data_IF_945509758006
#
_entry.id   IF_945509758006
#
_cell.length_a   1.000
_cell.length_b   1.000
_cell.length_c   1.000
_cell.angle_alpha   90.00
_cell.angle_beta   90.00
_cell.angle_gamma   90.00
#
_symmetry.space_group_name_H-M   'P 1'
#
loop_
_entity.id
_entity.type
_entity.pdbx_description
1 polymer ?
#
# COMPACT_ATOMS: atom_id res chain seq x y z
N UNK A 1 1.20 21.38 18.30
CA UNK A 1 0.98 20.29 19.18
C UNK A 1 0.85 18.73 18.25
N UNK A 2 1.77 18.23 18.32
CA UNK A 2 1.56 16.49 18.12
C UNK A 2 0.02 16.20 18.45
N UNK A 3 -0.99 15.63 18.20
CA UNK A 3 -1.92 15.11 17.89
C UNK A 3 -1.30 13.88 18.14
N UNK A 4 -0.98 12.73 19.52
CA UNK A 4 -0.41 12.02 19.53
C UNK A 4 -1.40 10.69 19.08
N UNK A 5 -0.54 9.87 18.12
CA UNK A 5 -1.86 8.65 17.84
C UNK A 5 -2.08 8.42 19.62
N UNK A 6 -2.97 8.53 19.96
CA UNK A 6 -3.87 7.83 21.07
C UNK A 6 -3.69 6.47 20.71
N UNK A 7 -3.87 5.77 21.25
CA UNK A 7 -3.80 4.34 21.40
C UNK A 7 -5.10 3.42 19.86
N UNK A 8 -4.41 2.79 18.82
CA UNK A 8 -5.37 2.13 18.12
C UNK A 8 -6.25 1.19 18.81
N UNK A 9 -7.23 1.94 19.32
CA UNK A 9 -8.62 1.64 19.82
C UNK A 9 -9.69 1.52 19.04
N UNK A 10 -9.95 0.32 18.17
CA UNK A 10 -11.18 -0.43 16.99
C UNK A 10 -12.38 -0.30 18.11
N UNK A 11 -13.23 -0.07 18.00
CA UNK A 11 -14.71 -0.22 18.19
C UNK A 11 -15.24 -0.70 16.83
N UNK A 12 -15.98 -2.06 17.00
CA UNK A 12 -17.02 -2.77 15.65
C UNK A 12 -18.20 -3.00 15.75
N UNK A 13 -19.14 -2.79 15.29
CA UNK A 13 -20.75 -2.98 15.37
C UNK A 13 -21.04 -3.38 14.19
N UNK A 14 -21.94 -3.98 13.82
CA UNK A 14 -22.52 -4.62 13.12
C UNK A 14 -21.81 -6.10 12.85
N UNK A 15 -22.75 -6.89 11.51
CA UNK A 15 -21.49 -8.29 11.23
C UNK A 15 -22.07 -9.21 12.14
N UNK A 16 -21.95 -10.56 11.58
CA UNK A 16 -22.80 -11.74 12.30
C UNK A 16 -21.82 -12.20 13.41
N UNK A 17 -22.51 -13.25 13.55
CA UNK A 17 -21.76 -13.98 14.96
C UNK A 17 -21.57 -15.18 14.26
N UNK A 18 -21.06 -16.12 15.32
CA UNK A 18 -20.39 -17.31 14.83
C UNK A 18 -21.64 -18.48 13.80
N UNK A 19 -22.80 -18.22 14.24
CA UNK A 19 -23.57 -19.11 13.65
C UNK A 19 -24.17 -18.52 12.04
N UNK A 20 -24.04 -17.02 11.72
CA UNK A 20 -24.67 -16.55 11.08
C UNK A 20 -25.25 -15.64 11.19
N UNK A 21 -25.73 -15.28 11.84
CA UNK A 21 -26.95 -14.29 12.25
C UNK A 21 -26.44 -12.73 12.38
N UNK A 22 -27.47 -11.53 12.12
CA UNK A 22 -27.23 -10.53 12.34
C UNK A 22 -26.90 -10.02 13.70
N UNK A 23 -25.50 -9.47 14.15
CA UNK A 23 -25.77 -8.88 15.50
C UNK A 23 -26.23 -7.54 15.95
N UNK A 24 -26.68 -6.33 15.13
CA UNK A 24 -26.93 -5.28 15.06
C UNK A 24 -28.00 -5.39 16.23
N UNK A 25 -27.51 -4.32 16.82
CA UNK A 25 -28.96 -3.79 18.17
C UNK A 25 -28.60 -3.14 18.57
N UNK A 26 -29.63 -1.74 19.48
CA UNK A 26 -29.36 -0.96 20.07
C UNK A 26 -27.79 -0.45 20.49
N UNK A 27 -27.10 -1.23 21.29
CA UNK A 27 -25.95 -0.40 21.29
C UNK A 27 -24.79 0.28 19.94
N UNK A 28 -25.17 -0.85 18.67
CA UNK A 28 -24.32 -0.40 17.43
C UNK A 28 -25.08 0.74 17.11
N UNK A 29 -26.53 1.81 16.99
CA UNK A 29 -27.21 2.67 16.63
C UNK A 29 -26.38 3.93 17.86
N UNK A 30 -26.33 3.01 19.16
CA UNK A 30 -25.86 4.47 20.28
C UNK A 30 -24.12 4.66 19.99
N UNK A 31 -23.84 4.14 19.71
CA UNK A 31 -21.95 3.84 19.69
C UNK A 31 -21.73 4.59 17.76
N UNK A 32 -22.90 4.54 16.89
CA UNK A 32 -23.09 5.56 16.22
C UNK A 32 -22.74 7.00 16.54
N UNK A 33 -24.00 7.35 16.91
CA UNK A 33 -24.61 8.28 17.74
C UNK A 33 -23.54 9.52 18.43
N UNK A 34 -22.83 8.13 19.26
CA UNK A 34 -22.34 9.04 20.48
C UNK A 34 -21.01 9.08 19.72
N UNK A 35 -20.47 8.95 18.59
CA UNK A 35 -19.23 9.19 17.63
C UNK A 35 -19.46 10.61 16.90
N UNK A 36 -20.98 10.36 16.35
CA UNK A 36 -20.95 11.86 15.73
C UNK A 36 -21.26 12.70 16.76
N UNK A 37 -21.70 12.73 17.73
CA UNK A 37 -21.77 13.79 19.01
C UNK A 37 -20.25 14.22 19.34
N UNK A 38 -19.70 13.32 19.65
CA UNK A 38 -18.56 13.56 20.30
C UNK A 38 -17.18 13.98 19.65
N UNK A 39 -17.19 13.88 18.24
CA UNK A 39 -16.44 14.22 17.13
C UNK A 39 -14.82 14.02 17.28
N UNK A 40 -14.83 12.95 17.86
CA UNK A 40 -13.55 12.72 17.90
C UNK A 40 -12.89 11.32 17.08
N UNK A 41 -11.86 11.26 16.63
CA UNK A 41 -11.03 10.18 15.66
C UNK A 41 -11.11 8.72 16.08
N UNK A 42 -10.94 8.90 17.85
CA UNK A 42 -10.37 7.79 18.80
C UNK A 42 -11.71 7.81 19.75
N UNK A 43 -11.93 6.56 20.31
CA UNK A 43 -11.87 5.24 19.33
C UNK A 43 -12.62 5.11 18.02
N UNK A 44 -11.55 4.70 17.24
CA UNK A 44 -11.82 4.09 15.63
C UNK A 44 -13.35 3.49 15.72
N UNK A 45 -14.18 3.81 14.90
CA UNK A 45 -15.44 3.21 14.73
C UNK A 45 -15.53 2.03 13.37
N UNK A 46 -15.40 1.04 13.63
CA UNK A 46 -16.29 -0.21 12.16
C UNK A 46 -17.14 -0.63 12.12
N UNK A 47 -17.88 -0.58 11.36
CA UNK A 47 -19.48 -0.87 10.75
C UNK A 47 -18.90 -2.15 9.92
N UNK A 48 -19.08 -3.18 10.23
CA UNK A 48 -19.63 -4.36 9.63
C UNK A 48 -20.32 -4.47 8.69
N UNK A 49 -20.40 -4.50 7.94
CA UNK A 49 -21.15 -4.84 6.08
C UNK A 49 -21.47 -6.61 5.97
N UNK A 50 -22.71 -6.85 5.56
CA UNK A 50 -22.91 -8.04 4.40
C UNK A 50 -24.43 -7.98 4.56
N UNK A 51 -24.53 -8.92 3.31
CA UNK A 51 -26.23 -9.00 2.98
C UNK A 51 -26.92 -8.89 3.65
N UNK A 52 -27.32 -9.32 5.08
CA UNK A 52 -28.47 -9.20 6.24
C UNK A 52 -28.07 -8.25 7.18
N UNK A 53 -27.69 -7.02 6.64
CA UNK A 53 -27.27 -6.22 7.87
C UNK A 53 -28.40 -4.90 7.12
N UNK A 54 -28.67 -4.55 8.63
CA UNK A 54 -30.39 -4.00 8.33
C UNK A 54 -29.78 -2.56 7.81
N UNK A 55 -30.76 -2.05 6.90
CA UNK A 55 -30.68 -1.03 5.49
C UNK A 55 -30.81 0.72 6.92
N UNK A 56 -31.34 0.44 7.71
CA UNK A 56 -31.10 1.35 9.04
C UNK A 56 -30.09 1.15 9.82
N UNK A 57 -29.18 0.62 9.77
CA UNK A 57 -28.01 0.97 9.88
C UNK A 57 -26.89 1.43 9.12
N UNK A 58 -27.17 0.91 7.67
CA UNK A 58 -26.14 1.12 6.57
C UNK A 58 -26.43 2.81 6.65
N UNK A 59 -27.38 2.97 6.77
CA UNK A 59 -27.99 4.80 6.92
C UNK A 59 -27.52 5.73 7.43
N UNK A 60 -27.78 4.89 9.15
CA UNK A 60 -27.37 6.05 10.24
C UNK A 60 -25.82 5.43 9.98
N UNK A 61 -24.93 4.95 9.12
CA UNK A 61 -24.03 4.59 9.20
C UNK A 61 -23.44 5.86 8.20
N UNK A 62 -23.73 6.22 7.33
CA UNK A 62 -23.51 7.12 5.91
C UNK A 62 -24.13 8.50 6.48
N UNK A 63 -24.89 8.39 7.73
CA UNK A 63 -25.27 9.90 8.18
C UNK A 63 -23.91 10.48 9.23
N UNK A 64 -23.13 9.00 9.88
CA UNK A 64 -22.50 9.81 10.56
C UNK A 64 -21.17 10.02 9.19
N UNK A 65 -20.80 9.46 8.07
CA UNK A 65 -19.46 9.37 7.18
C UNK A 65 -19.87 10.83 6.40
N UNK A 66 -20.43 11.60 6.65
CA UNK A 66 -21.55 12.82 5.72
C UNK A 66 -20.51 14.21 6.56
N UNK A 67 -20.91 13.60 7.89
CA UNK A 67 -20.25 14.83 8.96
C UNK A 67 -18.62 15.50 8.66
N UNK A 68 -17.84 14.18 7.81
CA UNK A 68 -16.45 14.55 7.73
C UNK A 68 -15.55 14.24 8.46
N UNK A 69 -15.81 13.31 9.34
CA UNK A 69 -14.58 13.08 10.71
C UNK A 69 -13.68 11.84 9.79
N UNK A 70 -14.67 11.35 8.71
CA UNK A 70 -13.35 10.35 8.50
C UNK A 70 -13.83 8.96 8.87
N UNK A 71 -15.03 8.81 9.72
CA UNK A 71 -15.46 7.51 10.08
C UNK A 71 -17.20 7.41 9.97
N UNK A 72 -18.17 6.15 9.80
CA UNK A 72 -17.34 4.82 10.15
C UNK A 72 -15.94 4.42 9.06
N UNK A 73 -15.17 3.35 9.67
CA UNK A 73 -14.48 2.74 8.43
C UNK A 73 -15.48 1.55 8.10
N UNK A 74 -16.01 0.99 6.69
CA UNK A 74 -16.57 0.06 6.71
C UNK A 74 -16.01 -1.47 5.71
N UNK A 75 -16.54 -2.77 6.87
CA UNK A 75 -15.86 -4.06 6.13
C UNK A 75 -16.84 -5.24 5.75
N UNK A 76 -16.83 -4.94 4.54
CA UNK A 76 -17.40 -5.83 4.19
C UNK A 76 -17.36 -7.95 4.42
N UNK A 77 -18.32 -8.69 5.25
CA UNK A 77 -18.24 -9.75 5.46
C UNK A 77 -18.48 -10.82 4.53
N UNK A 78 -18.38 -10.61 3.49
CA UNK A 78 -18.62 -11.19 1.88
C UNK A 78 -17.02 -11.34 1.48
N UNK A 79 -16.53 -10.48 1.87
CA UNK A 79 -15.18 -10.47 1.25
C UNK A 79 -14.49 -11.18 2.56
N UNK A 80 -13.81 -9.94 3.74
CA UNK A 80 -12.85 -10.96 4.96
C UNK A 80 -13.03 -12.20 5.26
N UNK A 81 -14.71 -12.53 5.33
CA UNK A 81 -14.64 -14.10 6.16
C UNK A 81 -14.22 -15.06 5.57
N UNK A 82 -14.14 -15.22 4.16
CA UNK A 82 -13.47 -16.00 2.73
C UNK A 82 -12.02 -15.56 2.97
N UNK A 83 -12.06 -14.89 3.00
CA UNK A 83 -10.25 -14.46 2.98
C UNK A 83 -9.23 -14.73 4.45
N UNK A 84 -10.01 -14.65 5.14
CA UNK A 84 -9.78 -15.41 6.99
C UNK A 84 -10.14 -17.10 6.89
N UNK A 85 -10.51 -17.58 6.16
CA UNK A 85 -10.75 -19.20 6.15
C UNK A 85 -9.78 -19.17 5.00
N UNK A 86 -9.53 -18.64 3.72
CA UNK A 86 -7.90 -18.86 3.67
C UNK A 86 -6.91 -18.71 4.17
N UNK A 87 -6.97 -17.75 5.09
CA UNK A 87 -5.76 -17.74 5.75
C UNK A 87 -5.32 -18.88 6.78
N UNK A 88 -6.66 -20.37 7.30
CA UNK A 88 -6.82 -20.83 7.80
C UNK A 88 -7.65 -20.90 9.40
N UNK A 89 -8.36 -19.66 9.10
CA UNK A 89 -9.01 -19.31 10.08
C UNK A 89 -10.52 -20.74 10.15
N UNK A 90 -11.29 -21.01 11.35
CA UNK A 90 -12.40 -21.95 11.21
C UNK A 90 -14.09 -20.62 10.44
N UNK A 91 -14.56 -21.02 10.17
CA UNK A 91 -15.57 -20.18 9.58
C UNK A 91 -16.26 -19.63 10.71
N UNK A 92 -16.52 -20.21 12.03
CA UNK A 92 -16.77 -19.34 13.04
C UNK A 92 -16.09 -18.31 13.87
N UNK A 93 -14.36 -18.47 13.86
CA UNK A 93 -13.65 -17.50 14.26
C UNK A 93 -13.64 -16.71 13.06
N UNK A 94 -13.63 -16.58 11.56
CA UNK A 94 -13.69 -15.78 10.72
C UNK A 94 -15.07 -14.96 10.56
N UNK A 95 -16.29 -15.63 11.27
CA UNK A 95 -17.18 -14.51 11.57
C UNK A 95 -17.71 -14.02 12.43
N UNK A 96 -16.62 -14.10 13.81
CA UNK A 96 -16.47 -13.30 15.10
C UNK A 96 -14.60 -12.56 14.89
N UNK A 97 -14.67 -12.14 13.47
CA UNK A 97 -13.38 -11.10 13.48
C UNK A 97 -13.68 -9.90 14.34
N UNK A 98 -12.27 -9.26 14.48
CA UNK A 98 -12.26 -8.06 14.38
C UNK A 98 -11.51 -7.33 13.64
N UNK A 99 -11.09 -5.99 13.78
CA UNK A 99 -10.16 -5.23 13.42
C UNK A 99 -9.21 -4.99 14.48
N UNK A 100 -7.65 -4.95 13.83
CA UNK A 100 -6.90 -4.34 14.95
C UNK A 100 -5.96 -3.30 13.96
N UNK A 101 -6.02 -2.22 14.89
CA UNK A 101 -5.50 -0.89 14.15
C UNK A 101 -6.21 -0.28 13.12
N UNK A 102 -5.99 -0.33 11.88
CA UNK A 102 -6.90 0.54 10.86
C UNK A 102 -7.70 -0.09 10.21
N UNK A 103 -7.47 -1.59 9.50
CA UNK A 103 -8.05 -2.17 8.42
C UNK A 103 -7.49 -3.59 8.92
N UNK A 104 -6.55 -4.52 10.11
CA UNK A 104 -6.32 -5.82 9.83
C UNK A 104 -7.62 -6.78 10.55
N UNK A 105 -8.12 -7.75 9.96
CA UNK A 105 -9.08 -8.79 10.44
C UNK A 105 -8.34 -10.27 11.07
N UNK A 106 -8.19 -9.71 12.28
CA UNK A 106 -8.17 -11.43 12.87
C UNK A 106 -9.32 -11.29 13.94
N UNK A 107 -9.36 -13.15 14.61
CA UNK A 107 -9.97 -13.36 15.93
C UNK A 107 -9.47 -13.15 16.82
N UNK A 108 -10.18 -12.08 17.82
CA UNK A 108 -9.50 -11.43 19.07
C UNK A 108 -9.99 -12.92 19.63
N UNK A 109 -8.32 -12.94 21.01
CA UNK A 109 -8.36 -13.80 21.94
C UNK A 109 -7.64 -14.59 21.36
N UNK A 110 -7.29 -15.51 20.27
CA UNK A 110 -7.00 -16.62 19.10
C UNK A 110 -5.94 -15.84 18.41
N UNK A 111 -5.34 -14.27 18.18
CA UNK A 111 -4.47 -14.00 17.07
C UNK A 111 -3.50 -13.70 17.91
N UNK A 112 -2.41 -14.42 17.76
CA UNK A 112 -1.09 -13.47 17.48
C UNK A 112 -0.66 -12.91 16.46
N UNK A 113 -0.98 -11.88 15.01
CA UNK A 113 -0.50 -11.21 14.33
C UNK A 113 0.14 -9.92 14.36
N UNK A 114 1.43 -10.34 13.77
CA UNK A 114 2.23 -9.06 13.31
C UNK A 114 1.76 -8.31 12.28
N UNK A 115 0.67 -7.36 12.31
CA UNK A 115 -0.22 -6.75 10.94
C UNK A 115 0.75 -6.09 10.65
N UNK A 116 1.24 -5.26 11.63
CA UNK A 116 1.93 -4.30 10.64
C UNK A 116 3.66 -4.39 10.99
N UNK A 117 4.34 -5.36 9.91
CA UNK A 117 5.31 -5.88 10.26
C UNK A 117 6.30 -5.29 9.16
N UNK A 118 6.05 -4.57 8.63
CA UNK A 118 6.67 -3.99 7.28
C UNK A 118 6.28 -2.98 6.30
N UNK A 119 6.60 -1.93 6.14
CA UNK A 119 6.06 -1.41 4.93
C UNK A 119 6.63 -1.55 3.59
N UNK A 120 6.35 -1.75 2.53
CA UNK A 120 6.60 -2.46 1.77
C UNK A 120 6.09 -1.36 0.60
N UNK A 121 7.32 -0.58 -0.15
CA UNK A 121 6.84 0.65 -1.16
C UNK A 121 7.18 -0.16 -2.02
N UNK A 122 5.41 -0.44 -3.17
CA UNK A 122 5.95 -1.20 -4.53
C UNK A 122 6.48 -0.40 -5.79
N UNK A 123 6.88 0.88 -5.63
CA UNK A 123 7.65 2.04 -6.90
C UNK A 123 8.89 1.60 -6.83
N UNK A 124 9.37 1.29 -5.25
CA UNK A 124 10.91 1.51 -5.02
C UNK A 124 11.99 -0.12 -6.05
N UNK A 125 11.07 -0.80 -5.64
CA UNK A 125 11.43 -2.31 -7.22
C UNK A 125 12.01 -1.57 -8.53
N UNK A 126 10.65 -0.93 -9.00
CA UNK A 126 10.91 -0.45 -10.52
C UNK A 126 11.97 0.95 -10.79
N UNK A 127 12.03 1.63 -9.79
CA UNK A 127 13.61 2.47 -9.73
C UNK A 127 15.04 1.88 -10.04
N UNK A 128 15.18 0.17 -8.95
CA UNK A 128 15.73 -0.36 -9.18
C UNK A 128 16.49 -0.87 -10.40
N UNK A 129 14.83 -1.30 -11.13
CA UNK A 129 14.86 -1.80 -12.61
C UNK A 129 15.66 -0.83 -13.38
N UNK A 130 15.35 0.42 -13.65
CA UNK A 130 15.45 1.56 -14.12
C UNK A 130 17.34 1.53 -14.40
N UNK A 131 17.50 1.55 -12.66
CA UNK A 131 19.28 1.62 -12.36
C UNK A 131 19.67 0.02 -12.33
N UNK A 132 19.27 -1.13 -13.04
CA UNK A 132 19.79 -2.10 -13.34
C UNK A 132 20.72 -2.78 -11.55
N UNK A 133 19.60 -2.38 -10.60
CA UNK A 133 20.20 -3.04 -9.71
C UNK A 133 21.13 -2.47 -8.75
N UNK A 134 20.94 -1.11 -9.18
CA UNK A 134 21.86 -0.15 -8.05
C UNK A 134 20.67 1.13 -7.65
N UNK A 135 21.67 1.23 -6.50
CA UNK A 135 20.98 2.86 -6.12
C UNK A 135 22.05 3.53 -5.16
N UNK A 136 22.26 5.08 -5.83
CA UNK A 136 23.37 5.28 -5.02
C UNK A 136 24.71 5.28 -5.64
N UNK A 137 25.29 4.12 -6.90
CA UNK A 137 26.11 3.88 -6.90
C UNK A 137 26.21 2.53 -5.85
N UNK A 138 25.84 2.09 -5.27
CA UNK A 138 25.63 0.70 -4.39
C UNK A 138 24.64 -0.32 -5.23
N UNK A 139 25.52 -1.44 -5.76
CA UNK A 139 24.13 -2.66 -6.05
C UNK A 139 23.51 -3.31 -4.35
N UNK A 140 22.00 -2.60 -4.99
CA UNK A 140 20.79 -3.32 -3.89
C UNK A 140 20.39 -4.37 -4.60
N UNK A 141 19.53 -4.70 -5.46
CA UNK A 141 18.73 -4.80 -5.96
C UNK A 141 20.05 -6.45 -7.42
N UNK A 142 19.07 -7.26 -7.61
CA UNK A 142 19.32 -7.83 -8.94
C UNK A 142 19.68 -7.40 -10.10
N UNK A 143 20.97 -7.12 -10.57
CA UNK A 143 21.01 -7.28 -11.99
C UNK A 143 20.55 -7.62 -13.30
N UNK A 144 19.66 -7.03 -13.76
CA UNK A 144 18.01 -7.33 -14.89
C UNK A 144 18.59 -6.60 -15.43
N UNK A 145 19.46 -6.38 -16.08
CA UNK A 145 19.88 -5.99 -17.18
C UNK A 145 19.25 -4.13 -18.00
N UNK A 146 19.94 -3.73 -18.86
CA UNK A 146 20.11 -2.37 -19.53
C UNK A 146 18.32 -2.55 -20.25
N UNK A 147 17.48 -1.80 -19.19
CA UNK A 147 15.93 -1.30 -20.12
C UNK A 147 16.09 -0.87 -21.13
N UNK A 148 16.97 -0.46 -21.20
CA UNK A 148 17.35 0.56 -23.07
C UNK A 148 17.33 -0.75 -23.48
N UNK A 149 17.92 -2.09 -23.23
CA UNK A 149 18.05 -2.77 -24.51
C UNK A 149 16.78 -4.02 -24.78
N UNK A 150 15.92 -3.85 -23.38
CA UNK A 150 15.20 -4.89 -23.54
C UNK A 150 13.88 -4.44 -24.61
N UNK A 151 13.18 -5.44 -25.73
CA UNK A 151 12.51 -5.69 -26.76
C UNK A 151 11.72 -6.09 -26.75
N UNK A 152 10.99 -6.63 -25.49
CA UNK A 152 9.45 -6.92 -24.94
C UNK A 152 9.08 -6.25 -24.24
N UNK A 153 7.73 -6.10 -23.70
CA UNK A 153 7.29 -5.66 -22.65
C UNK A 153 7.05 -6.92 -21.23
N UNK A 154 7.00 -8.24 -21.96
CA UNK A 154 7.33 -9.52 -20.87
C UNK A 154 8.91 -9.33 -20.56
N UNK A 155 9.72 -8.77 -21.09
CA UNK A 155 10.97 -8.49 -20.64
C UNK A 155 11.44 -7.96 -19.46
N UNK A 156 10.97 -6.48 -19.97
CA UNK A 156 11.07 -5.84 -18.38
C UNK A 156 10.11 -6.10 -17.62
N UNK A 157 8.82 -6.61 -17.43
CA UNK A 157 7.79 -6.71 -16.31
C UNK A 157 8.56 -8.13 -15.50
N UNK A 158 9.02 -9.22 -16.79
CA UNK A 158 10.15 -9.98 -15.59
C UNK A 158 10.96 -9.83 -15.24
N UNK A 159 11.51 -8.38 -15.65
CA UNK A 159 13.25 -7.76 -14.17
C UNK A 159 12.41 -6.86 -13.14
N UNK A 160 10.67 -6.50 -13.62
CA UNK A 160 10.00 -5.73 -12.00
C UNK A 160 9.84 -7.12 -11.18
N UNK A 161 9.28 -8.54 -11.42
CA UNK A 161 9.26 -9.15 -11.15
C UNK A 161 10.64 -9.92 -9.85
N UNK A 162 11.34 -10.24 -10.71
CA UNK A 162 12.69 -10.10 -10.02
C UNK A 162 12.65 -9.35 -9.34
N UNK A 163 12.98 -8.14 -9.22
CA UNK A 163 13.29 -7.31 -8.24
C UNK A 163 12.44 -7.26 -6.92
N UNK A 164 10.90 -7.48 -7.35
CA UNK A 164 10.12 -8.07 -6.13
C UNK A 164 10.34 -9.37 -5.86
N UNK A 165 10.17 -10.09 -6.31
CA UNK A 165 10.95 -11.23 -5.47
C UNK A 165 12.06 -11.42 -4.25
N UNK A 166 13.30 -10.76 -5.07
CA UNK A 166 14.10 -10.65 -4.14
C UNK A 166 14.30 -9.18 -3.03
N UNK A 167 13.30 -8.25 -3.13
CA UNK A 167 13.04 -7.15 -2.18
C UNK A 167 12.14 -7.99 -0.91
N UNK A 168 10.93 -8.64 -1.56
CA UNK A 168 10.11 -9.70 -0.21
C UNK A 168 10.96 -10.88 0.20
N UNK A 169 11.86 -10.92 -0.35
CA UNK A 169 12.80 -12.35 0.23
C UNK A 169 13.35 -11.49 1.75
N UNK A 170 13.94 -10.76 1.33
CA UNK A 170 14.74 -9.62 2.69
C UNK A 170 14.20 -8.95 3.44
N UNK A 171 12.68 -8.50 3.00
CA UNK A 171 12.14 -8.62 3.79
C UNK A 171 11.45 -9.43 4.66
N UNK A 172 10.90 -10.74 3.66
CA UNK A 172 10.86 -11.84 4.98
C UNK A 172 11.80 -12.10 5.66
N UNK A 173 12.93 -11.83 5.67
CA UNK A 173 14.17 -12.57 6.50
C UNK A 173 14.48 -11.25 7.72
N UNK A 174 14.42 -10.33 7.54
CA UNK A 174 14.41 -9.41 8.46
C UNK A 174 13.08 -9.26 9.64
N UNK A 175 11.89 -9.92 9.21
CA UNK A 175 11.21 -9.93 9.70
C UNK A 175 10.98 -10.67 10.76
N UNK A 176 11.41 -11.97 10.38
CA UNK A 176 11.53 -13.19 10.90
C UNK A 176 13.14 -13.01 12.28
N UNK A 177 13.71 -12.53 11.69
CA UNK A 177 14.91 -11.86 12.72
C UNK A 177 14.21 -11.73 13.90
N UNK A 178 13.29 -10.20 13.51
CA UNK A 178 12.89 -9.39 14.40
C UNK A 178 12.15 -10.28 15.06
N UNK A 179 10.80 -10.86 14.54
CA UNK A 179 10.58 -11.72 15.41
C UNK A 179 11.03 -13.46 16.27
N UNK A 180 11.89 -13.61 15.77
CA UNK A 180 13.31 -14.34 16.85
C UNK A 180 13.63 -13.22 17.67
N UNK A 181 13.60 -12.62 17.62
CA UNK A 181 14.34 -11.66 18.94
C UNK A 181 13.64 -10.67 19.61
N UNK A 182 12.02 -10.81 19.37
CA UNK A 182 11.17 -10.62 20.23
C UNK A 182 10.53 -11.73 21.22
N UNK A 183 10.89 -13.08 20.57
CA UNK A 183 10.47 -14.44 21.18
C UNK A 183 11.53 -14.77 22.53
N UNK A 184 12.71 -14.45 22.18
CA UNK A 184 14.13 -14.03 22.95
C UNK A 184 14.11 -12.88 23.96
N UNK A 185 13.97 -11.94 23.91
CA UNK A 185 14.11 -10.33 24.66
C UNK A 185 12.98 -10.07 25.06
N UNK A 186 11.54 -10.41 24.19
CA UNK A 186 10.62 -9.16 24.89
C UNK A 186 9.38 -9.78 25.30
N UNK A 187 8.90 -11.26 25.41
CA UNK A 187 7.99 -12.37 25.89
C UNK A 187 6.86 -11.35 26.77
N UNK A 188 5.82 -11.06 26.62
CA UNK A 188 4.72 -10.72 27.20
C UNK A 188 3.36 -11.59 27.85
N UNK A 189 3.83 -11.91 28.82
CA UNK A 189 3.32 -13.20 29.58
C UNK A 189 1.85 -12.67 30.14
N UNK A 190 1.98 -11.60 30.19
CA UNK A 190 0.42 -10.59 30.62
C UNK A 190 -0.65 -11.01 29.11
N UNK A 191 -0.17 -10.52 28.16
CA UNK A 191 -0.73 -10.84 26.85
C UNK A 191 -0.54 -12.19 26.71
N UNK A 192 -0.04 -13.31 26.68
CA UNK A 192 0.15 -14.58 26.60
C UNK A 192 -1.11 -15.52 27.26
N UNK A 193 -1.40 -14.71 28.35
CA UNK A 193 -2.77 -15.09 29.53
C UNK A 193 -3.77 -15.35 28.93
N UNK A 194 -4.11 -13.67 28.15
CA UNK A 194 -5.46 -13.88 27.68
C UNK A 194 -5.39 -14.02 26.04
N UNK A 195 -4.68 -14.86 25.60
CA UNK A 195 -4.85 -15.45 24.09
C UNK A 195 -4.94 -17.57 24.73
N UNK A 196 -5.79 -17.86 23.76
CA UNK A 196 -6.04 -18.73 23.32
C UNK A 196 -4.71 -19.83 23.52
N UNK A 197 -4.41 -21.48 23.95
CA UNK A 197 -3.32 -21.79 23.55
C UNK A 197 -2.29 -21.94 24.50
N UNK A 198 -1.72 -20.76 24.44
CA UNK A 198 -0.93 -19.78 25.39
C UNK A 198 -0.35 -20.73 26.41
N UNK A 199 -1.46 -20.50 27.79
CA UNK A 199 -1.14 -21.11 28.55
C UNK A 199 -1.01 -22.94 29.10
N UNK A 200 -1.90 -23.66 27.85
CA UNK A 200 -1.73 -24.68 27.39
C UNK A 200 -1.18 -25.28 27.04
N UNK A 201 -0.24 -24.34 25.96
CA UNK A 201 1.42 -24.77 25.46
C UNK A 201 2.31 -24.47 26.25
N UNK A 202 2.08 -23.77 26.87
CA UNK A 202 3.60 -23.06 27.85
C UNK A 202 4.18 -22.51 27.03
N UNK A 203 3.31 -21.81 26.26
CA UNK A 203 4.38 -20.82 25.20
C UNK A 203 3.92 -19.32 25.21
N UNK A 204 4.70 -18.01 25.07
CA UNK A 204 4.14 -17.12 25.30
C UNK A 204 3.66 -16.54 24.14
N UNK A 205 2.99 -15.32 23.38
CA UNK A 205 2.50 -15.52 21.93
C UNK A 205 3.77 -15.13 21.05
N UNK A 206 4.78 -14.31 21.53
CA UNK A 206 5.90 -14.16 20.82
C UNK A 206 6.76 -15.88 20.54
N UNK A 207 6.69 -16.70 21.08
CA UNK A 207 6.65 -17.98 21.06
C UNK A 207 5.42 -18.97 20.38
N UNK A 208 4.60 -18.29 19.56
CA UNK A 208 3.83 -19.35 18.67
C UNK A 208 2.98 -19.92 19.60
N UNK A 209 2.82 -19.43 20.87
CA UNK A 209 1.53 -19.92 22.07
C UNK A 209 0.05 -19.93 21.27
N UNK A 210 -0.25 -18.58 20.75
CA UNK A 210 -1.71 -18.57 20.18
C UNK A 210 -2.32 -19.75 19.09
N UNK A 211 -3.62 -19.75 18.92
CA UNK A 211 -3.62 -20.48 18.22
C UNK A 211 -3.63 -19.85 16.75
N UNK A 212 -3.72 -18.83 16.37
CA UNK A 212 -3.20 -18.68 15.28
C UNK A 212 -2.12 -17.15 15.26
N UNK A 213 -1.22 -17.73 14.35
CA UNK A 213 0.42 -17.02 14.40
C UNK A 213 0.64 -16.87 12.93
N UNK A 214 0.30 -15.51 12.35
CA UNK A 214 0.96 -14.40 11.05
C UNK A 214 1.47 -13.67 11.20
N UNK A 215 2.29 -13.10 9.69
CA UNK A 215 3.05 -12.03 9.78
C UNK A 215 2.08 -11.33 9.12
N UNK A 216 1.86 -9.87 8.71
CA UNK A 216 1.22 -9.07 7.48
C UNK A 216 2.02 -7.84 7.54
N UNK A 217 3.16 -8.10 6.72
CA UNK A 217 3.73 -7.09 5.67
C UNK A 217 2.87 -5.94 4.77
N UNK A 218 2.74 -4.71 4.84
CA UNK A 218 1.70 -3.74 4.14
C UNK A 218 2.20 -3.24 2.59
N UNK A 219 2.20 -3.76 1.83
CA UNK A 219 2.05 -2.89 -0.12
C UNK A 219 1.46 -1.86 -0.06
N UNK A 220 1.85 -0.86 -0.92
CA UNK A 220 1.45 0.34 -1.01
C UNK A 220 2.02 1.22 -2.70
N UNK A 221 1.41 1.49 -3.31
CA UNK A 221 1.79 2.52 -4.18
C UNK A 221 0.97 1.39 -5.72
N UNK A 222 -0.27 0.81 -5.58
CA UNK A 222 -0.37 -0.52 -6.54
C UNK A 222 -0.77 0.51 -7.68
N UNK A 223 -1.61 1.58 -7.50
CA UNK A 223 -2.07 2.67 -8.42
C UNK A 223 -0.81 2.73 -9.23
N UNK A 224 0.41 3.62 -8.75
CA UNK A 224 0.97 4.24 -9.88
C UNK A 224 2.10 3.18 -10.00
N UNK A 225 2.23 1.79 -9.69
CA UNK A 225 2.60 0.75 -9.94
C UNK A 225 2.05 0.15 -11.51
N UNK A 226 0.58 0.25 -11.09
CA UNK A 226 -0.41 -0.61 -12.60
C UNK A 226 -0.52 0.57 -13.82
N UNK A 227 -0.33 2.05 -13.10
CA UNK A 227 -0.80 3.02 -14.42
C UNK A 227 1.07 3.00 -15.09
N UNK A 228 2.22 2.85 -14.20
CA UNK A 228 3.55 2.93 -14.53
C UNK A 228 3.81 1.98 -15.52
N UNK A 229 3.48 0.83 -15.38
CA UNK A 229 3.73 -0.33 -16.07
C UNK A 229 2.76 -0.45 -17.05
N UNK A 230 1.43 -0.14 -17.04
CA UNK A 230 0.46 0.33 -18.27
C UNK A 230 1.28 1.62 -19.33
N UNK A 231 1.42 2.12 -18.68
CA UNK A 231 2.06 3.52 -19.43
C UNK A 231 3.45 2.85 -20.46
N UNK A 232 3.99 2.19 -19.37
CA UNK A 232 5.41 1.95 -20.48
C UNK A 232 4.69 0.69 -21.36
N UNK A 233 4.48 0.08 -21.17
CA UNK A 233 3.65 -0.69 -22.36
C UNK A 233 3.12 -0.45 -23.10
N UNK A 234 2.12 1.07 -23.21
CA UNK A 234 1.49 1.01 -23.91
C UNK A 234 2.25 2.32 -24.96
N UNK A 235 3.06 2.88 -24.48
CA UNK A 235 3.66 3.81 -24.98
C UNK A 235 4.94 3.60 -25.45
N UNK A 236 5.85 2.72 -24.69
CA UNK A 236 7.09 2.37 -25.50
C UNK A 236 7.03 1.08 -26.05
N UNK A 237 5.97 -0.05 -25.74
CA UNK A 237 6.02 -1.40 -26.54
C UNK A 237 5.38 -1.48 -28.14
N UNK A 238 4.01 -1.03 -27.50
CA UNK A 238 2.61 -1.34 -28.24
C UNK A 238 2.63 -0.23 -28.94
N UNK A 239 2.67 1.47 -28.92
CA UNK A 239 2.43 2.17 -29.69
C UNK A 239 3.95 2.69 -30.20
N UNK A 240 4.78 2.86 -29.60
CA UNK A 240 6.45 3.10 -29.93
C UNK A 240 6.29 4.71 -30.63
N UNK A 241 5.54 5.30 -28.95
CA UNK A 241 5.66 6.87 -29.49
C UNK A 241 6.74 7.05 -28.70
N UNK A 242 7.53 6.52 -27.57
CA UNK A 242 8.57 7.07 -26.68
C UNK A 242 9.46 5.63 -26.58
N UNK A 243 10.64 6.22 -26.65
CA UNK A 243 11.77 5.10 -26.77
C UNK A 243 11.94 4.85 -25.17
N UNK A 244 12.77 3.76 -24.75
CA UNK A 244 12.79 3.71 -23.06
C UNK A 244 14.17 4.49 -22.85
N UNK A 245 14.62 4.91 -23.73
CA UNK A 245 15.91 5.82 -23.21
C UNK A 245 15.26 7.46 -22.82
N UNK A 246 14.00 7.82 -23.87
CA UNK A 246 13.63 9.18 -23.34
C UNK A 246 12.78 9.12 -22.54
N UNK A 247 12.03 7.49 -21.96
CA UNK A 247 11.68 7.70 -21.01
C UNK A 247 12.44 8.01 -19.63
N UNK A 248 13.72 6.71 -19.81
CA UNK A 248 14.51 6.97 -18.59
C UNK A 248 15.19 7.93 -18.30
N UNK A 249 15.37 8.50 -19.61
CA UNK A 249 15.83 10.68 -19.29
C UNK A 249 14.98 11.26 -18.64
N UNK A 250 13.56 11.07 -19.13
CA UNK A 250 12.31 11.74 -18.82
C UNK A 250 11.95 11.85 -17.02
N UNK A 251 12.40 10.40 -16.14
CA UNK A 251 12.42 10.09 -15.00
C UNK A 251 13.80 10.49 -14.30
N UNK A 252 14.82 10.62 -15.11
CA UNK A 252 15.97 10.83 -14.51
C UNK A 252 15.75 12.53 -14.02
N UNK A 253 15.25 13.77 -15.28
CA UNK A 253 14.62 15.08 -15.04
C UNK A 253 13.54 15.03 -14.57
N UNK A 254 12.77 14.84 -13.66
CA UNK A 254 11.51 14.94 -13.09
C UNK A 254 10.84 15.40 -13.68
N UNK A 255 10.54 14.79 -15.48
CA UNK A 255 9.87 15.23 -16.42
C UNK A 255 10.51 16.88 -17.07
N UNK A 256 9.60 17.28 -16.37
CA UNK A 256 9.39 18.87 -16.83
C UNK A 256 9.88 19.78 -15.49
N UNK A 257 10.01 19.69 -14.57
CA UNK A 257 10.15 20.10 -13.38
C UNK A 257 11.61 20.24 -13.00
N UNK A 258 12.92 19.11 -13.85
CA UNK A 258 14.17 19.35 -13.44
C UNK A 258 14.78 19.01 -12.30
N UNK A 259 15.70 18.72 -11.76
CA UNK A 259 16.71 18.27 -10.91
C UNK A 259 15.80 19.38 -9.14
N UNK A 260 15.63 18.43 -8.38
CA UNK A 260 15.02 19.51 -7.19
C UNK A 260 15.86 18.56 -6.31
N UNK A 261 16.44 19.62 -4.95
CA UNK A 261 17.55 19.76 -3.94
C UNK A 261 17.56 18.48 -4.03
N UNK A 262 17.10 17.37 -3.44
CA UNK A 262 16.77 15.95 -3.18
C UNK A 262 17.79 15.36 -4.15
N UNK A 263 17.19 15.46 -5.35
CA UNK A 263 17.58 14.75 -6.75
C UNK A 263 18.63 14.89 -6.92
N UNK A 264 19.26 16.36 -6.84
CA UNK A 264 20.36 17.12 -6.84
C UNK A 264 21.70 16.70 -5.74
N UNK A 265 21.17 16.28 -4.20
CA UNK A 265 21.97 15.57 -3.35
C UNK A 265 22.40 14.28 -3.81
N UNK A 266 21.36 13.47 -4.27
CA UNK A 266 21.26 11.69 -4.69
C UNK A 266 22.47 11.91 -6.26
N UNK A 267 22.32 12.35 -6.79
CA UNK A 267 23.12 12.78 -7.95
C UNK A 267 24.94 12.77 -7.53
N UNK A 268 24.65 14.19 -6.80
CA UNK A 268 25.91 14.64 -5.85
C UNK A 268 26.29 13.57 -5.35
N UNK A 269 25.91 12.55 -4.43
CA UNK A 269 26.43 11.46 -3.57
C UNK A 269 27.28 10.29 -4.46
N UNK A 270 26.29 9.86 -5.70
CA UNK A 270 26.40 8.94 -6.49
C UNK A 270 28.21 9.53 -7.14
N UNK A 271 28.49 10.77 -7.41
CA UNK A 271 29.50 10.92 -8.32
C UNK A 271 30.40 11.24 -7.26
N UNK A 272 30.21 11.46 -5.99
CA UNK A 272 31.56 11.64 -4.74
C UNK A 272 31.94 10.16 -4.47
N UNK A 273 31.06 9.46 -4.94
CA UNK A 273 31.23 7.78 -4.51
C UNK A 273 31.93 7.21 -5.54
N UNK A 274 31.87 7.83 -6.68
CA UNK A 274 32.70 6.94 -7.60
C UNK A 274 33.79 7.98 -8.08
N UNK A 275 33.76 9.04 -7.44
CA UNK A 275 35.58 9.65 -6.99
C UNK A 275 35.86 9.19 -6.29
N UNK A 276 35.84 8.67 -5.19
CA UNK A 276 36.52 7.73 -3.95
C UNK A 276 36.74 6.04 -4.37
N UNK A 277 35.65 5.43 -5.40
CA UNK A 277 36.03 4.36 -5.70
C UNK A 277 37.07 4.33 -7.01
N UNK A 278 37.21 6.00 -7.67
CA UNK A 278 38.53 5.53 -8.55
C UNK A 278 40.00 6.42 -7.76
N UNK A 279 40.18 6.61 -6.87
CA UNK A 279 41.22 6.77 -5.78
C UNK A 279 41.20 8.05 -5.61
N UNK A 280 40.77 8.98 -5.63
CA UNK A 280 40.18 10.48 -5.85
C UNK A 280 40.12 10.44 -4.34
N UNK A 281 40.76 11.48 -3.64
CA UNK A 281 40.54 12.21 -2.51
C UNK A 281 39.38 12.92 -2.22
N UNK A 282 37.87 12.69 -1.92
CA UNK A 282 37.05 13.92 -1.66
C UNK A 282 37.03 14.51 -0.01
N UNK A 283 37.27 15.71 -0.34
CA UNK A 283 36.75 16.63 1.22
C UNK A 283 35.42 17.06 0.62
N UNK A 284 35.60 18.07 1.78
CA UNK A 284 34.34 18.82 2.01
C UNK A 284 33.72 20.04 0.82
N UNK A 285 34.86 20.41 0.59
CA UNK A 285 34.56 22.01 -0.80
C UNK A 285 34.81 20.89 -2.20
N UNK A 286 35.41 19.58 -2.43
CA UNK A 286 35.11 19.31 -3.40
C UNK A 286 33.39 18.62 -3.62
N UNK A 287 33.06 18.09 -2.51
CA UNK A 287 32.12 17.98 -2.19
C UNK A 287 30.92 19.23 -2.56
N UNK A 288 31.08 20.22 -2.02
CA UNK A 288 30.11 21.34 -2.26
C UNK A 288 30.43 22.13 -3.48
N UNK A 289 31.53 21.73 -4.20
CA UNK A 289 32.10 21.78 -5.85
C UNK A 289 31.22 20.77 -6.50
N UNK A 290 31.04 20.12 -6.18
CA UNK A 290 29.56 18.72 -7.05
C UNK A 290 28.42 19.32 -7.16
N UNK A 291 27.86 19.29 -5.91
CA UNK A 291 26.62 19.57 -5.16
C UNK A 291 26.40 20.98 -6.16
N UNK A 292 27.36 22.04 -6.39
CA UNK A 292 27.28 23.92 -7.10
C UNK A 292 27.03 23.40 -8.47
N UNK A 293 27.87 22.03 -8.91
CA UNK A 293 27.95 21.64 -10.35
C UNK A 293 26.68 21.22 -10.98
N UNK A 294 26.39 19.95 -10.12
CA UNK A 294 25.11 19.07 -10.64
C UNK A 294 23.90 20.39 -10.25
N UNK A 295 23.68 21.16 -9.40
CA UNK A 295 22.62 22.17 -9.06
C UNK A 295 22.63 23.05 -10.11
N UNK A 296 23.59 23.60 -11.68
CA UNK A 296 23.40 24.37 -12.45
C UNK A 296 23.32 22.90 -13.66
N UNK A 297 23.05 21.82 -13.24
CA UNK A 297 23.10 21.02 -14.53
C UNK A 297 21.27 21.13 -14.92
N UNK A 298 21.16 21.68 -16.23
CA UNK A 298 19.60 21.49 -16.77
C UNK A 298 19.25 20.74 -18.26
N UNK A 299 18.54 20.34 -18.24
CA UNK A 299 18.14 19.62 -19.81
C UNK A 299 18.01 21.05 -21.03
N UNK A 300 18.19 20.85 -22.28
CA UNK A 300 18.27 21.27 -23.41
C UNK A 300 16.55 21.91 -23.12
N UNK A 301 16.50 23.39 -23.84
CA UNK A 301 14.59 23.43 -24.45
C UNK A 301 14.21 22.47 -25.17
N UNK A 302 14.94 21.82 -25.77
CA UNK A 302 14.05 20.75 -26.71
C UNK A 302 13.79 19.70 -25.68
N UNK A 303 14.75 19.24 -25.23
CA UNK A 303 14.33 18.19 -23.98
C UNK A 303 13.60 18.30 -23.04
N UNK A 304 13.57 19.94 -22.24
CA UNK A 304 12.16 20.18 -21.55
C UNK A 304 10.62 19.58 -22.48
N UNK A 305 11.10 20.55 -23.19
CA UNK A 305 9.47 20.62 -24.09
C UNK A 305 9.29 18.55 -24.65
N UNK A 306 10.42 18.10 -24.95
CA UNK A 306 10.15 16.53 -25.01
C UNK A 306 9.79 15.86 -23.84
N UNK A 307 9.92 16.56 -23.01
CA UNK A 307 9.66 15.66 -21.41
C UNK A 307 8.20 15.70 -20.98
N UNK A 308 7.99 17.21 -20.94
CA UNK A 308 6.49 17.79 -21.10
C UNK A 308 5.76 17.06 -22.08
N UNK A 309 6.21 17.16 -23.30
CA UNK A 309 5.01 15.93 -24.49
C UNK A 309 5.20 14.54 -23.50
N UNK A 310 5.99 13.67 -23.23
CA UNK A 310 5.96 12.50 -22.48
C UNK A 310 5.20 12.70 -21.33
N UNK A 311 5.23 13.60 -20.35
CA UNK A 311 4.20 13.54 -19.64
C UNK A 311 2.86 13.58 -19.59
N UNK A 312 2.64 14.63 -20.66
CA UNK A 312 1.05 14.85 -21.66
C UNK A 312 0.78 13.71 -21.97
N UNK A 313 1.45 12.77 -22.86
CA UNK A 313 1.61 11.18 -23.30
C UNK A 313 1.14 10.58 -22.49
N UNK A 314 1.62 10.27 -20.81
CA UNK A 314 1.00 9.67 -20.10
C UNK A 314 0.05 10.12 -19.63
N UNK A 315 -0.04 10.98 -19.34
CA UNK A 315 -1.50 11.49 -18.66
C UNK A 315 -2.84 11.01 -18.99
N UNK A 316 -2.40 10.96 -20.66
CA UNK A 316 -3.57 10.87 -21.78
C UNK A 316 -3.66 8.99 -21.63
N UNK A 317 -3.14 8.40 -20.87
CA UNK A 317 -3.12 6.82 -21.26
C UNK A 317 -3.88 6.65 -19.62
N UNK A 318 -4.96 5.15 -20.20
CA UNK A 318 -6.02 4.85 -19.25
C UNK A 318 -5.32 4.79 -18.04
N UNK A 319 -5.78 5.26 -16.70
CA UNK A 319 -5.50 4.66 -15.18
C UNK A 319 -6.39 3.74 -14.27
N UNK A 320 -6.04 3.18 -13.73
CA UNK A 320 -6.67 2.98 -12.47
C UNK A 320 -7.92 3.73 -11.96
N UNK A 321 -8.72 2.94 -11.47
CA UNK A 321 -9.95 3.52 -10.54
C UNK A 321 -10.92 4.40 -11.37
N UNK A 322 -10.84 4.00 -12.82
CA UNK A 322 -11.98 4.72 -13.76
C UNK A 322 -12.75 3.28 -14.67
N UNK A 323 -12.49 2.28 -13.81
CA UNK A 323 -13.66 0.87 -14.24
C UNK A 323 -13.21 0.63 -15.58
N UNK A 324 -12.31 0.64 -15.87
CA UNK A 324 -11.59 0.35 -17.44
C UNK A 324 -10.72 -1.13 -17.11
N UNK A 325 -11.52 -2.55 -17.45
CA UNK A 325 -11.23 -3.14 -17.82
C UNK A 325 -10.07 -3.72 -17.78
N UNK A 326 -9.34 -3.61 -18.65
CA UNK A 326 -7.65 -3.30 -19.27
C UNK A 326 -6.60 -3.09 -17.92
N UNK A 327 -7.00 -2.00 -17.96
CA UNK A 327 -5.97 -1.56 -16.41
C UNK A 327 -6.51 -1.64 -15.01
N UNK A 328 -7.53 -2.18 -14.79
CA UNK A 328 -7.97 -2.74 -14.15
C UNK A 328 -7.51 -4.02 -13.21
N UNK A 329 -7.70 -5.01 -14.27
CA UNK A 329 -7.30 -6.58 -14.00
C UNK A 329 -6.09 -6.54 -14.17
N UNK A 330 -5.01 -5.39 -14.99
CA UNK A 330 -3.62 -5.13 -15.30
C UNK A 330 -2.75 -4.79 -13.74
N UNK A 331 -3.71 -3.87 -13.19
CA UNK A 331 -3.50 -3.67 -12.27
C UNK A 331 -3.85 -4.91 -10.58
N UNK A 332 -4.63 -5.67 -10.64
CA UNK A 332 -4.58 -6.96 -10.10
C UNK A 332 -3.19 -7.69 -10.24
N UNK A 333 -3.07 -7.93 -11.91
CA UNK A 333 -1.43 -9.07 -12.06
C UNK A 333 -0.28 -8.02 -11.35
N UNK A 334 -0.62 -7.03 -11.30
CA UNK A 334 1.05 -6.11 -10.45
C UNK A 334 0.42 -6.23 -8.47
N UNK A 335 -0.69 -6.55 -8.72
CA UNK A 335 -0.89 -7.07 -7.18
C UNK A 335 -0.23 -8.11 -6.66
N UNK A 336 -0.61 -8.83 -7.54
CA UNK A 336 0.15 -10.44 -7.48
C UNK A 336 1.60 -11.02 -7.52
N UNK A 337 2.39 -9.57 -8.29
CA UNK A 337 3.60 -10.00 -7.73
C UNK A 337 4.12 -9.27 -6.50
N UNK A 338 3.33 -8.90 -5.58
CA UNK A 338 3.49 -9.09 -4.31
C UNK A 338 2.25 -9.75 -3.62
N UNK A 339 1.60 -9.84 -3.89
CA UNK A 339 0.74 -10.62 -2.90
C UNK A 339 1.31 -12.42 -2.36
N UNK A 340 1.15 -13.27 -4.39
CA UNK A 340 1.72 -14.06 -4.38
C UNK A 340 2.88 -14.51 -3.50
N UNK A 341 4.05 -14.36 -3.81
CA UNK A 341 5.01 -14.49 -3.25
C UNK A 341 5.48 -14.50 -1.88
N UNK A 342 4.51 -14.10 -1.14
CA UNK A 342 4.49 -13.51 0.39
C UNK A 342 3.69 -15.04 0.62
N UNK A 343 2.75 -15.86 0.35
CA UNK A 343 2.03 -16.69 0.48
C UNK A 343 3.10 -17.85 0.59
N UNK A 344 4.22 -17.81 0.09
CA UNK A 344 5.05 -19.03 0.01
C UNK A 344 5.97 -18.84 1.07
N UNK A 345 6.18 -17.93 2.18
CA UNK A 345 6.78 -17.64 3.68
C UNK A 345 6.28 -17.91 4.65
N UNK A 346 7.09 -18.79 5.91
CA UNK A 346 6.23 -19.04 6.97
C UNK A 346 7.45 -17.87 8.14
N UNK A 347 7.02 -17.76 9.23
CA UNK A 347 7.24 -16.90 10.29
C UNK A 347 7.66 -18.19 11.14
N UNK A 348 8.54 -17.80 12.44
CA UNK A 348 9.45 -18.40 13.03
C UNK A 348 8.20 -19.20 14.22
N UNK A 349 7.06 -18.42 14.31
CA UNK A 349 6.14 -18.85 15.33
C UNK A 349 5.13 -20.18 14.69
N UNK A 350 5.35 -20.65 13.51
CA UNK A 350 4.64 -21.31 13.00
C UNK A 350 3.31 -21.07 12.15
N UNK A 351 3.15 -19.67 11.85
CA UNK A 351 2.31 -19.16 10.59
C UNK A 351 2.72 -18.85 9.72
N UNK A 352 1.90 -18.19 8.38
CA UNK A 352 2.07 -17.37 7.52
C UNK A 352 2.23 -16.24 7.13
N UNK A 353 3.45 -15.99 5.94
CA UNK A 353 3.04 -14.51 5.51
C UNK A 353 1.97 -14.04 4.43
N UNK A 354 1.11 -13.23 5.51
CA UNK A 354 0.16 -12.49 4.25
C UNK A 354 -0.28 -11.01 4.49
N UNK A 355 -0.37 -10.93 3.01
CA UNK A 355 -0.50 -9.83 2.42
C UNK A 355 -1.54 -9.04 3.16
N UNK A 356 -0.83 -7.76 3.43
CA UNK A 356 -2.02 -6.04 3.42
C UNK A 356 -1.63 -5.10 1.85
N UNK A 357 -2.34 -4.30 2.30
CA UNK A 357 -2.80 -2.98 0.54
C UNK A 357 -2.82 -2.14 1.55
N UNK A 358 -2.18 -1.52 1.92
CA UNK A 358 -2.37 -0.39 3.07
C UNK A 358 -1.37 0.02 3.50
N UNK A 359 -1.20 1.70 3.74
CA UNK A 359 0.31 1.78 4.18
C UNK A 359 0.81 2.75 5.47
N UNK A 360 -0.77 3.12 6.37
CA UNK A 360 -0.62 4.01 7.07
C UNK A 360 -0.92 5.30 6.64
N UNK A 361 0.46 5.38 7.07
CA UNK A 361 0.74 6.82 6.31
C UNK A 361 2.09 6.90 5.84
N UNK A 362 2.65 5.94 5.85
CA UNK A 362 3.97 5.69 5.06
C UNK A 362 4.08 5.89 3.49
N UNK A 363 3.16 5.77 2.89
CA UNK A 363 3.06 6.21 1.07
C UNK A 363 3.69 8.22 1.44
N UNK A 364 3.29 8.46 2.20
CA UNK A 364 3.64 9.82 2.37
C UNK A 364 5.42 9.93 2.41
N UNK A 365 6.12 9.65 3.76
CA UNK A 365 7.65 9.83 3.92
C UNK A 365 8.28 8.64 3.12
N UNK A 366 7.84 7.74 2.70
CA UNK A 366 8.31 6.93 1.99
C UNK A 366 8.29 7.48 0.11
N UNK A 367 6.55 8.06 -0.13
CA UNK A 367 7.06 8.63 -1.62
C UNK A 367 7.83 9.74 -1.61
N UNK A 368 8.12 10.70 -0.36
CA UNK A 368 9.15 11.54 -0.40
C UNK A 368 10.67 11.08 -0.89
N UNK A 369 10.89 9.91 -0.46
CA UNK A 369 11.94 9.26 -1.15
C UNK A 369 12.33 8.27 -2.66
N UNK A 370 11.44 8.46 -3.23
CA UNK A 370 11.14 7.98 -4.33
C UNK A 370 11.14 8.79 -5.36
N UNK A 371 11.87 8.38 -6.60
CA UNK A 371 11.95 9.85 -7.95
C UNK A 371 10.47 9.39 -8.82
N UNK A 372 10.65 10.18 -9.92
CA UNK A 372 9.83 10.09 -10.89
C UNK A 372 9.36 8.83 -10.99
N UNK A 373 7.72 8.21 -11.30
CA UNK A 373 7.56 7.23 -11.62
C UNK A 373 6.68 7.22 -12.74
N UNK A 374 6.92 6.32 -13.82
CA UNK A 374 6.41 6.49 -15.16
C UNK A 374 4.88 6.68 -15.56
N UNK A 375 4.14 6.34 -14.01
CA UNK A 375 2.67 6.66 -14.38
C UNK A 375 2.44 8.57 -14.08
N UNK A 376 3.79 9.02 -14.70
CA UNK A 376 3.40 10.87 -14.34
C UNK A 376 3.50 11.52 -13.05
N UNK A 377 3.89 10.81 -11.61
CA UNK A 377 4.40 10.70 -10.94
C UNK A 377 5.38 11.81 -10.25
N UNK A 378 5.58 12.92 -10.25
CA UNK A 378 6.76 13.55 -10.12
C UNK A 378 7.66 12.91 -8.68
N UNK A 379 8.67 13.38 -8.25
CA UNK A 379 9.77 12.82 -7.95
C UNK A 379 9.46 13.44 -6.16
N UNK A 380 9.37 12.73 -5.44
CA UNK A 380 9.58 13.15 -3.82
C UNK A 380 8.14 13.85 -3.76
N UNK A 381 6.90 13.30 -4.46
CA UNK A 381 5.25 13.57 -3.75
C UNK A 381 5.13 12.00 -3.68
N UNK A 382 3.97 12.38 -2.27
CA UNK A 382 3.09 10.73 -2.01
C UNK A 382 3.10 10.00 -2.86
N UNK A 383 2.97 8.73 -2.90
CA UNK A 383 2.60 7.26 -3.42
C UNK A 383 1.17 7.12 -3.44
N UNK A 384 0.42 6.67 -4.07
CA UNK A 384 -0.78 5.91 -3.51
C UNK A 384 -1.35 5.34 -2.60
N UNK A 385 -2.07 5.67 -1.91
CA UNK A 385 -2.32 5.06 -0.54
C UNK A 385 -3.23 3.35 -0.81
N UNK A 386 -2.77 2.60 -0.37
CA UNK A 386 -3.58 1.09 -0.30
C UNK A 386 -4.10 0.93 -1.72
N UNK A 387 -5.32 0.52 -1.72
CA UNK A 387 -5.78 0.01 -2.90
C UNK A 387 -6.28 1.17 -3.83
N UNK A 388 -6.40 2.22 -3.05
CA UNK A 388 -6.87 3.81 -3.55
C UNK A 388 -6.19 4.09 -5.06
N UNK A 389 -7.01 4.92 -6.37
CA UNK A 389 -6.27 5.21 -7.52
C UNK A 389 -5.29 6.44 -6.93
N UNK A 390 -4.36 6.62 -7.79
CA UNK A 390 -3.43 7.22 -7.25
C UNK A 390 -4.34 8.93 -7.98
N UNK A 391 -3.58 10.05 -6.85
CA UNK A 391 -4.33 11.26 -6.38
C UNK A 391 -4.73 12.30 -7.60
N UNK A 392 -6.04 12.32 -7.78
CA UNK A 392 -6.55 13.19 -9.37
C UNK A 392 -7.07 12.16 -10.14
N UNK A 393 -6.74 10.65 -10.12
CA UNK A 393 -6.56 10.07 -11.61
C UNK A 393 -7.84 9.30 -11.51
N UNK A 394 -9.07 9.57 -10.81
CA UNK A 394 -9.99 8.60 -10.74
C UNK A 394 -11.05 9.48 -11.21
N UNK A 395 -11.23 10.12 -12.43
CA UNK A 395 -11.60 11.04 -12.94
C UNK A 395 -13.35 10.75 -13.51
N UNK A 396 -13.54 9.77 -13.81
CA UNK A 396 -14.65 8.82 -14.01
C UNK A 396 -15.75 8.29 -12.31
N UNK A 397 -15.69 9.06 -11.11
CA UNK A 397 -16.18 9.45 -10.46
C UNK A 397 -16.14 8.50 -8.63
N UNK A 398 -17.00 8.12 -7.91
CA UNK A 398 -16.62 7.10 -7.03
C UNK A 398 -16.95 6.03 -7.36
N UNK A 399 -18.11 5.78 -7.90
CA UNK A 399 -18.50 3.83 -8.60
C UNK A 399 -17.81 3.65 -9.06
N UNK A 400 -16.94 4.50 -10.24
CA UNK A 400 -15.73 3.68 -11.11
C UNK A 400 -14.80 3.25 -10.69
N UNK A 401 -14.22 4.04 -9.63
CA UNK A 401 -12.81 3.58 -8.66
C UNK A 401 -13.33 2.54 -7.70
N UNK A 402 -14.54 2.11 -6.96
CA UNK A 402 -14.75 1.40 -6.84
C UNK A 402 -15.05 -0.24 -6.98
N UNK A 403 -15.38 0.22 -8.97
CA UNK A 403 -15.62 -1.23 -9.44
C UNK A 403 -13.97 -1.56 -10.12
N UNK A 404 -13.17 -0.46 -9.94
CA UNK A 404 -11.64 -0.98 -10.45
C UNK A 404 -10.92 -1.60 -8.85
N UNK A 405 -11.65 -1.36 -8.07
CA UNK A 405 -11.14 -1.99 -6.55
C UNK A 405 -11.48 -3.00 -6.28
N UNK A 406 -12.96 -3.30 -6.58
CA UNK A 406 -13.56 -4.89 -6.46
C UNK A 406 -12.93 -5.80 -7.16
N UNK A 407 -12.20 -5.73 -8.54
CA UNK A 407 -11.39 -6.57 -9.35
C UNK A 407 -10.04 -6.47 -9.27
N UNK A 408 -9.04 -6.00 -7.99
CA UNK A 408 -8.64 -6.33 -7.20
C UNK A 408 -8.53 -7.93 -6.63
N UNK A 409 -7.75 -8.79 -6.26
CA UNK A 409 -8.15 -10.31 -5.41
C UNK A 409 -7.87 -9.69 -4.20
N UNK A 410 -9.18 -9.64 -3.31
CA UNK A 410 -9.18 -9.33 -1.90
C UNK A 410 -9.05 -10.79 -1.13
N UNK A 411 -9.29 -11.75 -1.96
CA UNK A 411 -8.88 -13.28 -0.90
C UNK A 411 -8.00 -13.40 -0.34
N UNK A 412 -6.54 -13.01 -1.49
CA UNK A 412 -5.23 -13.01 -0.63
C UNK A 412 -4.64 -12.13 -0.47
N UNK A 413 -5.68 -11.18 -0.03
CA UNK A 413 -4.98 -9.62 0.65
C UNK A 413 -5.56 -9.92 2.02
N UNK A 414 -5.22 -10.51 3.09
CA UNK A 414 -6.25 -11.33 4.21
C UNK A 414 -5.85 -10.44 5.08
N UNK A 415 -4.35 -9.73 5.57
CA UNK A 415 -4.09 -8.65 6.07
C UNK A 415 -4.68 -7.16 5.96
N UNK A 416 -5.94 -7.04 5.04
CA UNK A 416 -6.55 -6.19 4.87
C UNK A 416 -6.38 -5.12 4.09
N UNK A 417 -6.95 -4.35 3.58
CA UNK A 417 -7.02 -3.70 1.87
C UNK A 417 -7.35 -1.53 2.55
N UNK A 418 -6.67 -0.77 2.38
CA UNK A 418 -7.41 0.22 2.39
C UNK A 418 -8.10 1.15 1.27
N UNK A 419 -8.98 1.59 1.32
CA UNK A 419 -9.66 2.60 0.03
C UNK A 419 -10.28 3.76 0.50
N UNK A 420 -9.69 4.46 -0.08
CA UNK A 420 -9.91 6.33 0.42
C UNK A 420 -10.95 6.29 -0.52
N UNK A 421 -12.27 6.89 -0.24
CA UNK A 421 -12.87 7.99 -1.19
C UNK A 421 -13.37 8.77 -0.20
N UNK A 422 -13.74 10.02 -1.17
CA UNK A 422 -14.06 11.75 -0.61
C UNK A 422 -14.67 11.99 -1.38
N UNK A 423 -15.95 12.09 -0.74
CA UNK A 423 -17.03 12.34 -0.93
C UNK A 423 -17.49 14.46 -1.00
N UNK A 424 -18.09 14.60 -2.15
CA UNK A 424 -18.35 16.18 -1.65
C UNK A 424 -19.71 16.26 -0.57
N UNK A 425 -19.69 17.15 0.24
CA UNK A 425 -21.06 16.89 0.96
C UNK A 425 -22.20 17.01 0.66
N UNK A 426 -22.63 18.22 -0.61
CA UNK A 426 -23.61 17.92 -1.29
C UNK A 426 -24.19 16.52 -1.50
N UNK A 427 -22.95 15.16 -2.51
CA UNK A 427 -23.56 13.86 -2.52
C UNK A 427 -24.22 13.41 -1.73
N UNK A 428 -23.63 13.88 -0.50
CA UNK A 428 -24.68 12.76 1.08
C UNK A 428 -25.71 13.66 1.53
N UNK A 429 -25.99 14.98 0.62
CA UNK A 429 -26.96 15.39 1.58
C UNK A 429 -28.99 15.25 1.57
N UNK A 430 -29.69 15.32 2.96
CA UNK A 430 -30.53 14.39 3.40
C UNK A 430 -30.78 13.38 2.81
N UNK A 431 -31.41 12.70 3.32
CA UNK A 431 -32.14 11.33 2.97
C UNK A 431 -31.76 10.98 1.63
N UNK A 432 -32.31 11.55 0.43
CA UNK A 432 -31.62 11.02 -0.87
C UNK A 432 -30.28 10.59 -0.80
N UNK A 433 -29.41 11.54 -0.85
CA UNK A 433 -28.04 11.60 -0.70
C UNK A 433 -27.75 10.22 -0.11
N UNK A 434 -28.15 10.10 1.55
CA UNK A 434 -27.70 8.47 2.20
C UNK A 434 -27.56 7.39 1.58
N UNK A 435 -29.28 7.42 0.85
CA UNK A 435 -29.98 6.23 0.18
C UNK A 435 -29.13 6.01 -1.09
N UNK A 436 -28.41 6.86 -1.90
CA UNK A 436 -27.62 6.89 -3.15
C UNK A 436 -26.31 6.27 -2.59
N UNK A 437 -25.75 6.80 -1.33
CA UNK A 437 -24.61 6.67 -1.18
C UNK A 437 -24.41 4.67 -0.35
N UNK A 438 -25.79 4.65 0.03
CA UNK A 438 -25.47 2.88 0.60
C UNK A 438 -26.36 1.99 -0.36
N UNK A 439 -26.63 2.32 -1.50
CA UNK A 439 -27.15 1.70 -3.05
C UNK A 439 -26.25 1.17 -3.57
#
# INVERSE_FOLDING_TARGET
GFAGYSLFQNLIVGGQNKYGEDVTNDLSFMCIEASKQVFLPQPSLSIRVWNGSPHELLIKAADLTRTGIGLPAYYNDEVIIPALQNRGLTLEDAREYNIIGCVEPQKSGKTNGWHDAAFFNMCRPLEVVFANGMDKGEQIGIQTGDVTQMTSFEEFYDAYKTQMEYFISLMVNADNAIDVAHAERCPLPFLASMLDDCIQRGLTAEQGGAVYNFTGPQGFGIANMADSLYAIRKLVYEDKKVSMKEYKEALAWNYDKGLDEQSAADMTEMILKGMQDGGMQVNADTAKAVLETVMRLKPSEEQVHRFAEIHHMIDEVPKFGNAIDDVDYFARDVAYTYTRPLQKYHNPRGGQFHAGLYPVSANVPLGGQTGATPDGRYAHTPVADGVSPSAGKDVNGPTAAATSVSRLDHFIVSNGTLFNQKFHPSALAGREGLEKFVA
#
